data_IF_863252385367
#
_entry.id   IF_863252385367
#
_cell.length_a   1.000
_cell.length_b   1.000
_cell.length_c   1.000
_cell.angle_alpha   90.00
_cell.angle_beta   90.00
_cell.angle_gamma   90.00
#
_symmetry.space_group_name_H-M   'P 1'
#
loop_
_entity.id
_entity.type
_entity.pdbx_description
1 polymer ?
#
# COMPACT_ATOMS: atom_id res chain seq x y z
N UNK A 1 23.89 26.19 -31.64
CA UNK A 1 21.79 26.58 -30.86
C UNK A 1 21.48 24.85 -31.15
N UNK A 2 21.77 24.09 -29.82
CA UNK A 2 21.43 22.47 -29.91
C UNK A 2 19.79 22.59 -29.73
N UNK A 3 18.84 22.30 -30.41
CA UNK A 3 17.76 22.32 -30.55
C UNK A 3 17.67 21.08 -29.41
N UNK A 4 16.74 21.57 -28.36
CA UNK A 4 16.82 20.03 -27.41
C UNK A 4 15.23 19.75 -27.61
N UNK A 5 14.93 18.59 -27.58
CA UNK A 5 13.90 17.37 -28.05
C UNK A 5 12.84 17.83 -27.01
N UNK A 6 11.98 18.92 -27.36
CA UNK A 6 10.88 19.50 -26.98
C UNK A 6 9.65 18.31 -26.97
N UNK A 7 9.82 17.34 -28.26
CA UNK A 7 9.20 16.81 -28.83
C UNK A 7 8.69 15.29 -27.89
N UNK A 8 9.86 15.40 -27.17
CA UNK A 8 10.24 13.70 -25.99
C UNK A 8 9.15 13.98 -24.88
N UNK A 9 8.97 15.23 -24.42
CA UNK A 9 8.52 15.38 -22.81
C UNK A 9 7.12 15.41 -23.04
N UNK A 10 6.49 15.85 -24.50
CA UNK A 10 5.36 16.31 -24.38
C UNK A 10 4.67 14.36 -24.66
N UNK A 11 5.30 13.72 -25.78
CA UNK A 11 5.10 12.50 -25.66
C UNK A 11 5.04 11.10 -24.46
N UNK A 12 5.96 11.81 -23.56
CA UNK A 12 6.49 11.02 -22.21
C UNK A 12 4.84 11.67 -21.34
N UNK A 13 4.83 12.54 -21.42
CA UNK A 13 3.58 13.18 -20.02
C UNK A 13 2.41 12.48 -20.90
N UNK A 14 2.42 12.24 -21.99
CA UNK A 14 0.85 11.88 -22.32
C UNK A 14 0.79 9.95 -22.54
N UNK A 15 1.72 9.67 -22.00
CA UNK A 15 1.88 8.23 -21.55
C UNK A 15 1.82 7.87 -20.00
N UNK A 16 2.08 9.03 -19.77
CA UNK A 16 1.85 8.32 -18.17
C UNK A 16 0.01 9.43 -17.67
N UNK A 17 -0.31 9.46 -18.20
CA UNK A 17 -1.54 10.56 -17.91
C UNK A 17 -2.45 8.91 -18.70
N UNK A 18 -2.20 8.46 -19.94
CA UNK A 18 -3.38 7.15 -20.18
C UNK A 18 -3.07 5.96 -18.98
N UNK A 19 -1.56 5.96 -18.33
CA UNK A 19 -1.76 4.86 -17.76
C UNK A 19 -2.44 5.04 -16.29
N UNK A 20 -2.29 6.60 -15.67
CA UNK A 20 -2.84 6.87 -14.67
C UNK A 20 -4.66 6.53 -14.44
N UNK A 21 -5.16 6.74 -15.37
CA UNK A 21 -6.77 6.96 -16.40
C UNK A 21 -6.66 5.12 -16.09
N UNK A 22 -6.17 4.51 -16.84
CA UNK A 22 -6.04 2.94 -16.89
C UNK A 22 -5.88 2.25 -15.84
N UNK A 23 -5.04 2.78 -14.37
CA UNK A 23 -4.84 2.52 -13.29
C UNK A 23 -5.66 2.54 -12.82
N UNK A 24 -7.20 4.00 -12.43
CA UNK A 24 -8.05 4.60 -11.98
C UNK A 24 -9.35 3.66 -11.96
N UNK A 25 -9.32 3.06 -13.57
CA UNK A 25 -10.71 2.52 -13.76
C UNK A 25 -10.39 1.14 -13.24
N UNK A 26 -9.25 0.51 -13.63
CA UNK A 26 -9.14 -0.94 -13.13
C UNK A 26 -9.30 -1.04 -10.99
N UNK A 27 -8.91 0.22 -10.37
CA UNK A 27 -8.90 0.09 -8.92
C UNK A 27 -10.38 -0.07 -9.02
N UNK A 28 -11.58 0.61 -9.66
CA UNK A 28 -12.69 0.28 -9.22
C UNK A 28 -13.38 -1.20 -9.54
N UNK A 29 -12.88 -1.32 -11.03
CA UNK A 29 -13.53 -2.33 -12.02
C UNK A 29 -13.40 -3.89 -11.35
N UNK A 30 -12.28 -3.95 -10.63
CA UNK A 30 -11.65 -5.13 -9.86
C UNK A 30 -12.54 -5.49 -8.52
N UNK A 31 -12.90 -4.51 -7.23
CA UNK A 31 -12.95 -4.76 -6.32
C UNK A 31 -15.11 -5.07 -7.39
N UNK A 32 -15.75 -4.04 -8.10
CA UNK A 32 -17.21 -4.51 -8.47
C UNK A 32 -16.88 -6.03 -8.97
N UNK A 33 -16.01 -6.67 -9.80
CA UNK A 33 -15.94 -7.94 -10.39
C UNK A 33 -15.95 -8.82 -9.28
N UNK A 34 -14.81 -8.54 -8.36
CA UNK A 34 -14.91 -9.58 -6.81
C UNK A 34 -16.18 -9.65 -6.04
N UNK A 35 -16.80 -8.52 -6.02
CA UNK A 35 -18.32 -8.44 -4.93
C UNK A 35 -19.23 -9.25 -6.27
N UNK A 36 -19.23 -8.87 -7.57
CA UNK A 36 -20.21 -9.45 -8.11
C UNK A 36 -20.19 -11.15 -7.79
N UNK A 37 -19.20 -11.59 -8.22
CA UNK A 37 -18.45 -12.89 -8.24
C UNK A 37 -18.85 -13.63 -7.10
N UNK A 38 -18.38 -12.96 -5.94
CA UNK A 38 -19.29 -13.42 -4.35
C UNK A 38 -20.04 -13.14 -4.33
N UNK A 39 -21.33 -12.67 -4.62
CA UNK A 39 -22.45 -12.26 -5.01
C UNK A 39 -23.29 -13.26 -5.26
N UNK A 40 -23.01 -13.90 -6.53
CA UNK A 40 -23.52 -14.58 -7.40
C UNK A 40 -23.30 -16.22 -6.93
N UNK A 41 -21.84 -16.52 -5.88
CA UNK A 41 -21.63 -18.19 -5.06
C UNK A 41 -22.50 -17.69 -3.98
N UNK A 42 -23.23 -17.03 -3.32
CA UNK A 42 -23.85 -16.53 -2.31
C UNK A 42 -25.19 -17.06 -2.52
N UNK A 43 -25.69 -17.39 -3.68
CA UNK A 43 -27.20 -18.18 -3.93
C UNK A 43 -27.38 -19.47 -3.66
N UNK A 44 -28.41 -19.85 -2.57
CA UNK A 44 -28.66 -21.44 -2.07
C UNK A 44 -28.88 -22.55 -2.83
N UNK A 45 -28.67 -22.09 -4.25
CA UNK A 45 -28.62 -22.99 -5.26
C UNK A 45 -27.03 -23.77 -5.57
N UNK A 46 -25.97 -23.11 -4.87
CA UNK A 46 -24.76 -23.29 -5.07
C UNK A 46 -24.07 -23.76 -3.82
N UNK A 47 -23.93 -25.16 -3.79
CA UNK A 47 -22.95 -26.03 -2.60
C UNK A 47 -21.78 -25.31 -2.89
N UNK A 48 -21.38 -24.68 -2.94
CA UNK A 48 -20.08 -24.43 -2.73
C UNK A 48 -19.29 -23.94 -0.81
N UNK A 49 -18.14 -23.81 -0.84
CA UNK A 49 -17.74 -23.85 0.04
C UNK A 49 -18.03 -22.00 0.98
N UNK A 50 -18.83 -22.42 1.83
CA UNK A 50 -19.68 -21.00 2.42
C UNK A 50 -18.70 -20.92 4.45
N UNK A 51 -17.41 -20.08 3.73
CA UNK A 51 -16.56 -19.95 4.95
C UNK A 51 -16.62 -18.67 5.66
N UNK A 52 -16.42 -17.99 6.69
CA UNK A 52 -16.43 -16.58 7.13
C UNK A 52 -15.55 -15.87 6.21
N UNK A 53 -14.71 -15.96 5.57
CA UNK A 53 -14.03 -15.63 4.20
C UNK A 53 -14.87 -15.00 2.81
N UNK A 54 -16.21 -15.81 2.61
CA UNK A 54 -17.42 -15.24 2.14
C UNK A 54 -17.69 -14.17 2.30
N UNK A 55 -18.43 -13.70 3.87
CA UNK A 55 -19.02 -12.77 4.11
C UNK A 55 -17.77 -11.54 4.42
N UNK A 56 -16.91 -11.89 4.74
CA UNK A 56 -15.59 -11.17 5.23
C UNK A 56 -14.99 -10.50 3.36
N UNK A 57 -15.13 -10.79 2.71
CA UNK A 57 -14.84 -10.36 1.35
C UNK A 57 -15.77 -9.53 0.79
N UNK A 58 -16.90 -10.12 0.89
CA UNK A 58 -18.00 -9.27 0.60
C UNK A 58 -18.31 -7.89 1.15
N UNK A 59 -18.53 -7.52 2.63
CA UNK A 59 -18.24 -6.60 3.42
C UNK A 59 -17.04 -5.84 3.14
N UNK A 60 -16.04 -6.74 3.52
CA UNK A 60 -14.74 -5.66 2.98
C UNK A 60 -14.54 -4.94 1.61
N UNK A 61 -15.02 -5.35 0.30
CA UNK A 61 -15.14 -4.70 -0.84
C UNK A 61 -15.75 -3.91 -1.05
N UNK A 62 -17.08 -3.89 -0.24
CA UNK A 62 -17.65 -2.59 -0.20
C UNK A 62 -17.09 -1.64 0.42
N UNK A 63 -16.83 -1.78 1.67
CA UNK A 63 -16.24 -0.83 2.67
C UNK A 63 -14.72 -0.03 2.04
N UNK A 64 -14.08 -0.97 0.90
CA UNK A 64 -12.96 -0.39 0.29
C UNK A 64 -13.46 1.21 -0.97
N UNK A 65 -14.78 0.47 -1.85
CA UNK A 65 -15.44 0.96 -2.86
C UNK A 65 -15.83 2.30 -1.97
N UNK A 66 -16.75 2.35 -0.54
CA UNK A 66 -16.64 3.39 0.38
C UNK A 66 -15.48 3.93 0.48
N UNK A 67 -14.57 3.15 1.07
CA UNK A 67 -13.25 4.38 1.21
C UNK A 67 -12.75 5.00 -0.09
N UNK A 68 -12.89 4.74 -1.35
CA UNK A 68 -12.41 5.15 -2.10
C UNK A 68 -13.47 6.65 -2.66
N UNK A 69 -14.45 6.29 -2.53
CA UNK A 69 -14.92 7.30 -2.72
C UNK A 69 -14.81 8.69 -1.86
N UNK A 70 -14.61 8.14 -0.29
CA UNK A 70 -14.10 8.87 0.32
C UNK A 70 -13.34 9.98 0.21
N UNK A 71 -11.88 9.03 -0.12
CA UNK A 71 -10.79 9.31 0.02
C UNK A 71 -10.99 11.01 -1.46
N UNK A 72 -11.74 10.18 -2.54
CA UNK A 72 -11.72 11.34 -3.28
C UNK A 72 -12.22 12.49 -3.23
N UNK A 73 -13.02 12.78 -2.07
CA UNK A 73 -13.75 13.53 -1.76
C UNK A 73 -13.43 14.90 -0.96
N UNK A 74 -12.78 13.95 0.07
CA UNK A 74 -12.45 14.99 1.58
C UNK A 74 -10.59 14.35 1.71
N UNK A 75 -10.18 13.95 0.82
CA UNK A 75 -8.66 13.52 0.87
C UNK A 75 -8.13 13.05 1.99
N UNK A 76 -6.66 11.88 2.08
CA UNK A 76 -6.69 11.07 2.53
C UNK A 76 -5.88 11.20 4.41
N UNK A 77 -6.68 10.37 4.60
CA UNK A 77 -6.51 10.51 6.52
C UNK A 77 -5.22 9.35 6.80
N UNK A 78 -4.40 9.49 7.41
CA UNK A 78 -3.36 9.10 7.80
C UNK A 78 -4.04 7.57 8.59
N UNK A 79 -4.49 7.36 9.28
CA UNK A 79 -5.42 6.65 10.38
C UNK A 79 -6.15 5.41 9.78
N UNK A 80 -7.27 6.20 8.74
CA UNK A 80 -7.52 5.40 7.30
C UNK A 80 -7.05 4.69 6.85
N UNK A 81 -5.53 5.44 6.43
CA UNK A 81 -4.79 4.78 5.09
C UNK A 81 -4.21 3.14 6.34
N UNK A 82 -3.28 3.35 7.03
CA UNK A 82 -3.15 2.07 8.30
C UNK A 82 -4.29 1.46 7.84
N UNK A 83 -5.01 1.79 9.08
CA UNK A 83 -6.18 0.63 9.18
C UNK A 83 -6.46 -0.17 7.52
N UNK A 84 -6.81 0.74 6.62
CA UNK A 84 -7.06 0.01 5.65
C UNK A 84 -5.90 -0.66 4.50
N UNK A 85 -4.49 -0.57 4.67
CA UNK A 85 -3.56 -1.07 4.52
C UNK A 85 -3.88 -2.50 5.42
N UNK A 86 -4.00 -2.83 6.66
CA UNK A 86 -3.91 -4.05 7.82
C UNK A 86 -4.84 -4.94 7.10
N UNK A 87 -6.50 -3.76 6.98
CA UNK A 87 -7.57 -4.75 6.67
C UNK A 87 -7.71 -5.38 5.00
N UNK A 88 -6.96 -4.73 4.23
CA UNK A 88 -6.70 -4.72 2.46
C UNK A 88 -5.59 -6.23 2.25
N UNK A 89 -4.63 -6.07 3.61
CA UNK A 89 -3.54 -7.72 3.31
C UNK A 89 -4.52 -8.62 3.85
N UNK A 90 -5.79 -8.90 4.64
CA UNK A 90 -6.09 -10.09 5.30
C UNK A 90 -7.55 -9.96 4.03
N UNK A 91 -7.92 -9.15 3.64
CA UNK A 91 -8.77 -9.14 2.26
C UNK A 91 -8.00 -9.69 1.25
N UNK A 92 -6.48 -9.30 0.78
CA UNK A 92 -6.26 -10.66 -0.40
C UNK A 92 -5.80 -11.72 -0.10
N UNK A 93 -5.34 -12.36 1.33
CA UNK A 93 -5.24 -13.94 1.90
C UNK A 93 -6.82 -14.14 2.08
N UNK A 94 -7.82 -13.89 2.36
CA UNK A 94 -9.26 -13.82 2.63
C UNK A 94 -9.01 -14.50 0.72
N UNK A 95 -9.40 -13.39 0.39
CA UNK A 95 -9.28 -13.56 -1.23
C UNK A 95 -8.37 -14.92 -1.78
N UNK A 96 -7.36 -14.97 -1.81
CA UNK A 96 -6.33 -16.15 -2.24
C UNK A 96 -7.15 -17.37 -2.03
N UNK A 97 -7.12 -17.38 -0.35
CA UNK A 97 -6.96 -19.02 -0.12
C UNK A 97 -8.88 -19.24 -0.62
N UNK A 98 -9.98 -18.14 -0.58
CA UNK A 98 -10.93 -18.68 -1.20
C UNK A 98 -10.98 -19.03 -2.56
N UNK A 99 -10.42 -18.07 -3.49
CA UNK A 99 -10.25 -18.45 -4.71
C UNK A 99 -9.43 -19.93 -5.48
N UNK A 100 -8.35 -20.33 -4.44
CA UNK A 100 -7.91 -21.52 -3.81
C UNK A 100 -8.76 -22.73 -3.99
N UNK A 101 -9.94 -22.69 -2.53
CA UNK A 101 -10.35 -23.37 -2.32
C UNK A 101 -11.65 -24.17 -3.70
N UNK A 102 -12.15 -22.65 -4.22
CA UNK A 102 -13.30 -22.88 -5.26
C UNK A 102 -13.03 -23.77 -6.55
N UNK A 103 -11.59 -23.86 -6.71
CA UNK A 103 -10.98 -23.99 -7.55
C UNK A 103 -10.59 -25.42 -7.74
N UNK A 104 -9.64 -25.92 -6.23
CA UNK A 104 -9.60 -27.05 -6.04
C UNK A 104 -10.45 -28.50 -5.59
N UNK A 105 -12.12 -27.84 -5.32
CA UNK A 105 -13.11 -28.45 -5.21
C UNK A 105 -14.33 -28.56 -6.14
N UNK A 106 -13.68 -27.78 -7.34
CA UNK A 106 -14.33 -27.90 -8.64
C UNK A 106 -15.83 -27.22 -8.86
N UNK A 107 -16.10 -26.53 -8.09
CA UNK A 107 -17.36 -25.70 -7.20
C UNK A 107 -17.92 -25.37 -8.97
N UNK A 108 -18.63 -26.39 -9.12
CA UNK A 108 -19.86 -25.87 -10.79
C UNK A 108 -20.32 -24.24 -10.62
N UNK A 109 -21.04 -23.85 -9.79
CA UNK A 109 -21.63 -22.91 -10.09
C UNK A 109 -20.38 -21.94 -10.65
N UNK A 110 -19.72 -21.62 -9.73
CA UNK A 110 -18.11 -21.08 -10.52
C UNK A 110 -17.54 -21.15 -11.68
N UNK A 111 -17.03 -22.12 -11.99
CA UNK A 111 -16.51 -22.73 -13.37
C UNK A 111 -17.60 -22.85 -14.35
N UNK A 112 -18.93 -23.36 -14.48
CA UNK A 112 -19.84 -23.29 -15.54
C UNK A 112 -20.53 -21.68 -15.74
N UNK A 113 -20.71 -21.14 -14.93
CA UNK A 113 -21.80 -20.05 -14.43
C UNK A 113 -20.69 -18.52 -15.09
N UNK A 114 -19.71 -18.92 -14.72
CA UNK A 114 -18.66 -17.59 -14.74
C UNK A 114 -17.30 -18.18 -14.98
N UNK A 115 -17.36 -18.53 -16.23
CA UNK A 115 -15.68 -19.16 -16.35
C UNK A 115 -15.02 -18.04 -16.51
N UNK A 116 -15.06 -16.86 -17.22
CA UNK A 116 -14.56 -15.94 -17.16
C UNK A 116 -13.82 -15.02 -16.33
N UNK A 117 -14.77 -14.87 -15.05
CA UNK A 117 -14.11 -14.19 -13.79
C UNK A 117 -13.53 -15.15 -13.11
N UNK A 118 -13.65 -16.44 -13.19
CA UNK A 118 -13.43 -17.71 -12.63
C UNK A 118 -11.75 -17.26 -12.87
N UNK A 119 -11.95 -17.41 -14.15
CA UNK A 119 -10.56 -17.57 -14.85
C UNK A 119 -9.47 -15.77 -14.48
N UNK A 120 -10.09 -15.48 -14.40
CA UNK A 120 -9.82 -13.75 -14.30
C UNK A 120 -9.12 -13.67 -12.96
N UNK A 121 -9.83 -14.15 -12.04
CA UNK A 121 -9.48 -14.15 -10.54
C UNK A 121 -8.04 -15.04 -10.11
N UNK A 122 -8.29 -16.14 -10.76
CA UNK A 122 -7.50 -17.00 -10.29
C UNK A 122 -5.92 -16.92 -11.21
N UNK A 123 -5.80 -15.79 -12.43
CA UNK A 123 -4.84 -15.12 -12.49
C UNK A 123 -4.27 -13.55 -11.45
N UNK A 124 -5.47 -12.91 -11.65
CA UNK A 124 -5.19 -11.71 -10.77
C UNK A 124 -4.62 -12.29 -9.09
N UNK A 125 -5.22 -13.32 -8.79
CA UNK A 125 -4.39 -14.24 -7.81
C UNK A 125 -2.68 -14.05 -7.40
N UNK A 126 -2.07 -14.39 -8.78
CA UNK A 126 -0.41 -14.33 -9.00
C UNK A 126 -0.08 -12.97 -9.35
N UNK A 127 -0.33 -12.47 -9.87
CA UNK A 127 -0.68 -10.58 -10.09
C UNK A 127 -0.80 -10.01 -8.70
N UNK A 128 -1.37 -10.12 -7.85
CA UNK A 128 -0.93 -9.70 -6.34
C UNK A 128 0.05 -9.90 -5.66
N UNK A 129 0.46 -11.09 -5.59
CA UNK A 129 2.03 -11.86 -5.06
C UNK A 129 2.51 -11.45 -5.55
N UNK A 130 2.67 -10.83 -7.06
CA UNK A 130 4.06 -10.12 -7.48
C UNK A 130 4.23 -8.96 -7.20
N UNK A 131 2.94 -8.37 -7.23
CA UNK A 131 2.55 -7.15 -6.65
C UNK A 131 3.12 -6.64 -5.23
N UNK A 132 3.28 -7.76 -4.35
CA UNK A 132 3.29 -7.12 -2.64
C UNK A 132 4.64 -7.58 -2.57
N UNK A 133 5.60 -8.46 -3.64
CA UNK A 133 6.91 -8.21 -3.72
C UNK A 133 7.84 -6.43 -4.58
N UNK A 134 7.02 -6.65 -5.34
CA UNK A 134 7.11 -5.47 -6.57
C UNK A 134 7.36 -4.27 -5.21
N UNK A 135 6.48 -3.95 -4.78
CA UNK A 135 6.33 -2.69 -3.51
C UNK A 135 7.28 -2.73 -2.82
N UNK A 136 6.94 -4.27 -2.06
CA UNK A 136 8.38 -4.13 -0.87
C UNK A 136 9.96 -3.94 -1.29
N UNK A 137 10.45 -4.02 -2.49
CA UNK A 137 11.39 -3.74 -2.80
C UNK A 137 11.63 -2.20 -3.19
N UNK A 138 10.16 -2.26 -3.72
CA UNK A 138 10.65 -0.09 -3.89
C UNK A 138 10.97 0.44 -2.88
N UNK A 139 10.20 -0.19 -1.75
CA UNK A 139 9.90 0.36 -0.49
C UNK A 139 11.37 0.32 0.49
N UNK A 140 12.07 -0.92 0.10
CA UNK A 140 13.26 -1.19 0.66
C UNK A 140 14.75 -0.16 0.33
N UNK A 141 14.52 -0.30 -1.30
CA UNK A 141 15.30 1.17 -1.71
C UNK A 141 15.11 2.63 -1.63
N UNK A 142 13.98 2.88 -1.32
CA UNK A 142 13.78 4.27 -0.96
C UNK A 142 14.02 4.58 0.52
N UNK A 143 13.77 3.48 1.39
CA UNK A 143 14.23 3.67 2.64
C UNK A 143 15.42 3.57 2.53
N UNK A 144 16.27 2.95 2.14
CA UNK A 144 18.29 2.87 1.78
C UNK A 144 18.51 4.03 1.49
N UNK A 145 18.06 4.83 0.14
CA UNK A 145 18.77 6.21 0.17
C UNK A 145 18.17 7.34 0.52
N UNK A 146 17.07 7.47 1.71
CA UNK A 146 16.92 8.05 2.78
C UNK A 146 18.01 8.38 4.03
N UNK A 147 18.30 7.20 4.19
CA UNK A 147 20.16 7.00 5.16
C UNK A 147 21.04 7.54 4.57
N UNK A 148 21.26 7.83 3.16
CA UNK A 148 22.48 7.89 3.38
C UNK A 148 23.15 9.61 3.48
N UNK A 149 22.81 10.20 3.39
CA UNK A 149 23.17 11.49 3.73
C UNK A 149 23.23 12.44 4.87
N UNK A 150 22.51 12.27 6.22
CA UNK A 150 22.34 13.17 6.99
C UNK A 150 22.87 12.65 8.50
N UNK A 151 23.17 11.18 8.93
CA UNK A 151 23.34 10.91 10.28
C UNK A 151 25.18 10.63 11.02
N UNK A 152 25.97 10.56 10.43
CA UNK A 152 27.49 10.14 10.49
C UNK A 152 28.31 11.58 10.22
N UNK A 153 28.16 12.63 10.52
CA UNK A 153 29.33 13.78 10.40
C UNK A 153 29.80 13.76 12.03
N UNK A 154 30.46 12.81 11.81
CA UNK A 154 31.78 12.65 13.27
C UNK A 154 32.66 13.53 12.52
N UNK A 155 32.10 14.59 13.59
CA UNK A 155 33.64 15.51 13.88
C UNK A 155 34.24 15.13 14.86
N UNK A 156 35.73 14.88 13.57
CA UNK A 156 36.93 14.87 13.90
C UNK A 156 37.23 15.63 15.27
N UNK A 157 37.37 15.53 16.57
CA UNK A 157 37.67 16.24 17.46
C UNK A 157 39.17 17.23 17.00
N UNK A 158 39.13 18.15 17.18
CA UNK A 158 40.66 19.08 16.74
C UNK A 158 41.31 18.45 18.07
N UNK A 159 42.64 17.82 17.60
CA UNK A 159 43.23 17.14 18.70
C UNK A 159 44.43 18.55 19.18
N UNK A 160 43.68 19.78 19.62
CA UNK A 160 44.79 20.63 20.47
C UNK A 160 46.05 19.69 21.30
N UNK A 161 47.28 20.03 20.86
CA UNK A 161 48.20 19.10 21.43
C UNK A 161 48.54 19.77 22.70
N UNK A 162 48.09 19.51 23.49
CA UNK A 162 48.12 19.38 25.58
C UNK A 162 48.93 18.86 26.22
N UNK A 163 49.84 18.61 26.42
CA UNK A 163 50.67 17.58 27.07
C UNK A 163 49.69 17.86 28.74
N UNK A 164 48.95 16.79 29.11
CA UNK A 164 48.06 17.14 30.20
C UNK A 164 46.87 16.31 30.06
N UNK A 165 46.96 15.15 30.60
CA UNK A 165 45.86 14.30 31.13
C UNK A 165 44.73 14.95 30.61
N UNK A 166 44.08 13.90 30.00
CA UNK A 166 42.26 14.47 29.73
C UNK A 166 41.24 13.24 30.13
N UNK A 167 40.74 13.28 31.00
CA UNK A 167 39.56 12.96 31.36
C UNK A 167 38.27 13.45 30.86
N UNK A 168 37.51 12.12 30.29
CA UNK A 168 36.40 12.43 29.49
C UNK A 168 34.74 12.16 29.80
N UNK A 169 34.35 13.70 29.65
CA UNK A 169 33.53 13.76 30.25
C UNK A 169 32.00 13.41 29.03
N UNK A 170 31.44 12.41 29.23
CA UNK A 170 30.77 12.27 28.00
C UNK A 170 29.32 13.31 28.64
N UNK A 171 29.21 14.54 27.59
CA UNK A 171 28.19 15.35 27.64
C UNK A 171 26.94 14.94 26.63
N UNK A 172 25.54 14.19 27.15
CA UNK A 172 24.24 14.18 26.50
C UNK A 172 23.54 15.47 26.29
N UNK A 173 23.62 15.51 24.72
CA UNK A 173 22.94 16.62 24.66
C UNK A 173 22.03 16.28 24.82
N UNK A 174 21.35 16.79 25.76
CA UNK A 174 19.53 16.95 26.41
C UNK A 174 18.83 18.03 25.08
N UNK A 175 17.87 16.95 24.65
CA UNK A 175 16.71 18.22 23.67
C UNK A 175 16.44 19.15 24.51
N UNK A 176 16.39 20.29 24.39
CA UNK A 176 16.44 21.73 24.61
C UNK A 176 14.67 21.77 24.56
N UNK A 177 13.58 21.04 25.38
CA UNK A 177 12.28 21.49 25.36
C UNK A 177 12.30 22.85 25.43
N UNK A 178 11.53 23.51 24.72
CA UNK A 178 11.19 25.32 25.03
C UNK A 178 10.14 24.98 25.56
N UNK A 179 9.90 25.59 26.83
CA UNK A 179 8.58 25.68 27.78
C UNK A 179 8.34 26.79 28.14
N UNK A 180 7.98 27.82 27.24
CA UNK A 180 7.93 29.57 27.99
C UNK A 180 6.82 29.30 29.42
N UNK A 181 7.79 30.43 30.32
CA UNK A 181 6.77 30.11 31.38
C UNK A 181 6.68 31.81 31.88
N UNK A 182 5.61 32.15 31.45
CA UNK A 182 4.77 33.36 31.24
C UNK A 182 4.32 33.68 32.57
N UNK A 183 5.47 34.71 33.10
CA UNK A 183 5.63 35.29 34.54
C UNK A 183 4.60 36.05 34.85
N UNK A 184 3.45 36.11 35.73
CA UNK A 184 2.04 37.05 36.11
C UNK A 184 3.29 38.09 37.11
N UNK A 185 2.83 39.18 36.71
CA UNK A 185 3.09 40.04 37.76
C UNK A 185 2.16 40.40 38.44
N UNK A 186 1.99 40.43 39.67
CA UNK A 186 0.72 40.70 40.92
C UNK A 186 1.82 42.69 41.33
#
# INVERSE_FOLDING_TARGET
MSNTPIGLFIGIGFAFVIIFIVLSILSFAVPCMILYYVYKLDDPKCDCVMDWRNPFIKYWTIATLFIICINASLGTNPIIMIITSIMTAVGVYALFTYIGDINEKQCKCAIDNMPFINNFLYYYRWLMIIGVFVSFSGALKLAASSNGKQWLSFHKPEHKNTDGFKTYSYTTVGKKGSKDYKRINT
#
